data_IF_954736292630
#
_entry.id   IF_954736292630
#
_cell.length_a   1.000
_cell.length_b   1.000
_cell.length_c   1.000
_cell.angle_alpha   90.00
_cell.angle_beta   90.00
_cell.angle_gamma   90.00
#
_symmetry.space_group_name_H-M   'P 1'
#
loop_
_entity.id
_entity.type
_entity.pdbx_description
1 polymer ?
#
# COMPACT_ATOMS: atom_id res chain seq x y z
N UNK A 1 -17.11 15.54 8.24
CA UNK A 1 -16.82 16.46 8.51
C UNK A 1 -15.58 17.08 8.36
N UNK A 2 -14.72 16.98 7.99
CA UNK A 2 -13.11 17.22 7.66
C UNK A 2 -12.89 17.96 6.42
N UNK A 3 -13.50 17.96 5.17
CA UNK A 3 -13.90 18.77 3.98
C UNK A 3 -13.57 20.38 4.21
N UNK A 4 -12.73 20.78 3.55
CA UNK A 4 -12.73 21.92 3.60
C UNK A 4 -11.50 22.94 4.53
N UNK A 5 -11.41 22.38 5.30
CA UNK A 5 -10.67 22.56 7.02
C UNK A 5 -8.75 22.83 6.26
N UNK A 6 -8.52 23.52 7.18
CA UNK A 6 -6.82 23.52 6.95
C UNK A 6 -6.19 22.67 7.28
N UNK A 7 -4.99 22.21 7.35
CA UNK A 7 -4.58 21.67 8.21
C UNK A 7 -3.90 21.69 9.42
N UNK A 8 -4.38 22.86 10.32
CA UNK A 8 -4.08 22.62 11.64
C UNK A 8 -5.82 22.19 12.37
N UNK A 9 -7.00 23.36 11.77
CA UNK A 9 -8.13 22.03 12.09
C UNK A 9 -8.53 21.27 11.90
N UNK A 10 -7.71 20.14 11.05
CA UNK A 10 -7.62 18.80 10.63
C UNK A 10 -6.94 18.22 12.07
N UNK A 11 -5.84 19.04 12.85
CA UNK A 11 -5.48 18.20 13.45
C UNK A 11 -6.40 17.96 14.98
N UNK A 12 -6.93 19.45 15.31
CA UNK A 12 -8.02 19.97 16.17
C UNK A 12 -8.94 19.03 16.17
N UNK A 13 -9.12 18.75 14.98
CA UNK A 13 -10.63 17.74 15.47
C UNK A 13 -10.49 16.42 15.17
N UNK A 14 -9.20 15.84 14.75
CA UNK A 14 -8.92 14.89 15.14
C UNK A 14 -8.41 14.52 16.55
N UNK A 15 -7.65 15.12 17.48
CA UNK A 15 -7.45 15.10 18.59
C UNK A 15 -8.76 15.21 19.45
N UNK A 16 -9.48 15.84 18.82
CA UNK A 16 -10.89 15.98 19.27
C UNK A 16 -12.03 14.47 19.59
N UNK A 17 -11.66 14.12 18.96
CA UNK A 17 -12.36 12.51 18.39
C UNK A 17 -11.70 11.75 18.75
N UNK A 18 -10.24 11.92 18.97
CA UNK A 18 -9.80 10.60 19.95
C UNK A 18 -9.95 10.80 21.39
N UNK A 19 -10.41 12.48 22.07
CA UNK A 19 -10.49 12.38 23.28
C UNK A 19 -11.80 12.01 23.76
N UNK A 20 -12.33 12.20 22.78
CA UNK A 20 -13.89 11.62 23.36
C UNK A 20 -14.01 9.96 22.90
N UNK A 21 -13.44 9.63 21.87
CA UNK A 21 -12.89 8.34 22.19
C UNK A 21 -12.85 7.48 23.37
N UNK A 22 -12.19 8.34 24.04
CA UNK A 22 -11.82 7.26 25.31
C UNK A 22 -12.98 7.68 26.12
N UNK A 23 -14.40 7.92 26.15
CA UNK A 23 -15.26 7.57 27.08
C UNK A 23 -16.26 7.26 26.21
N UNK A 24 -16.11 6.92 24.91
CA UNK A 24 -17.24 6.95 23.95
C UNK A 24 -17.29 6.07 22.86
N UNK A 25 -17.81 5.21 22.45
CA UNK A 25 -17.97 4.83 21.21
C UNK A 25 -18.16 5.84 20.35
N UNK A 26 -17.56 6.10 19.14
CA UNK A 26 -17.68 6.96 17.73
C UNK A 26 -17.86 6.35 16.53
N UNK A 27 -19.00 6.65 15.96
CA UNK A 27 -19.46 6.29 14.34
C UNK A 27 -18.32 7.47 13.44
N UNK A 28 -17.68 6.89 12.85
CA UNK A 28 -17.10 7.78 11.76
C UNK A 28 -17.16 7.73 10.23
N UNK A 29 -17.79 8.30 9.00
CA UNK A 29 -17.95 7.51 7.78
C UNK A 29 -17.45 8.54 7.45
N UNK A 30 -16.74 7.79 6.46
CA UNK A 30 -15.75 9.06 5.67
C UNK A 30 -15.15 7.90 4.20
N UNK A 31 -14.56 8.49 2.89
CA UNK A 31 -13.96 7.53 2.26
C UNK A 31 -12.69 8.28 1.98
N UNK A 32 -11.95 8.88 3.15
CA UNK A 32 -10.67 9.48 3.24
C UNK A 32 -9.78 8.16 3.94
N UNK A 33 -9.15 7.35 3.61
CA UNK A 33 -8.44 6.58 4.01
C UNK A 33 -7.51 7.04 4.97
N UNK A 34 -6.77 8.22 4.66
CA UNK A 34 -5.66 9.15 5.82
C UNK A 34 -6.85 9.35 7.10
N UNK A 35 -7.67 9.76 6.95
CA UNK A 35 -8.63 10.27 8.07
C UNK A 35 -8.79 8.77 9.20
N UNK A 36 -9.31 7.93 8.24
CA UNK A 36 -9.22 6.14 8.90
C UNK A 36 -7.86 6.17 9.76
N UNK A 37 -6.68 5.80 9.23
CA UNK A 37 -5.65 5.84 9.75
C UNK A 37 -5.70 6.62 10.73
N UNK A 38 -5.87 7.90 10.81
CA UNK A 38 -5.68 8.72 11.95
C UNK A 38 -6.45 8.90 13.14
N UNK A 39 -7.59 8.28 13.09
CA UNK A 39 -8.31 8.49 14.15
C UNK A 39 -8.60 7.08 14.35
N UNK A 40 -9.34 6.48 13.41
CA UNK A 40 -10.40 4.69 14.07
C UNK A 40 -9.26 4.12 14.29
N UNK A 41 -10.00 3.15 15.60
CA UNK A 41 -9.01 2.11 16.13
C UNK A 41 -9.85 0.76 15.18
N UNK A 42 -10.59 0.63 14.76
CA UNK A 42 -11.48 -0.31 13.69
C UNK A 42 -12.12 0.06 12.64
N UNK A 43 -12.19 -0.42 11.59
CA UNK A 43 -12.52 0.01 10.47
C UNK A 43 -13.44 -1.34 9.57
N UNK A 44 -14.75 -0.61 9.64
CA UNK A 44 -15.66 -1.34 8.71
C UNK A 44 -15.89 -0.67 7.19
N UNK A 45 -15.84 -1.83 6.15
CA UNK A 45 -15.85 -1.58 5.14
C UNK A 45 -17.27 -2.55 4.15
N UNK A 46 -17.92 -1.44 3.50
CA UNK A 46 -18.84 -1.92 2.91
C UNK A 46 -19.52 -1.47 1.77
N UNK A 47 -19.63 -2.40 1.14
CA UNK A 47 -19.78 -2.60 -0.59
C UNK A 47 -21.01 -3.19 -0.87
N UNK A 48 -21.76 -2.58 -1.55
CA UNK A 48 -23.23 -2.73 -2.05
C UNK A 48 -24.26 -3.83 -1.25
N UNK A 49 -24.06 -2.80 -0.39
CA UNK A 49 -25.00 -3.58 1.36
C UNK A 49 -24.19 -4.42 1.92
N UNK A 50 -23.06 -4.86 1.12
CA UNK A 50 -22.46 -6.07 2.34
C UNK A 50 -21.38 -6.03 3.18
N UNK A 51 -21.06 -6.46 4.40
CA UNK A 51 -19.66 -6.06 4.82
C UNK A 51 -18.34 -6.61 4.25
N UNK A 52 -17.77 -6.16 3.75
CA UNK A 52 -16.36 -6.81 2.87
C UNK A 52 -15.56 -6.81 3.76
N UNK A 53 -14.92 -5.76 4.84
CA UNK A 53 -14.20 -6.01 5.73
C UNK A 53 -14.20 -5.28 7.49
N UNK A 54 -14.19 -5.96 8.47
CA UNK A 54 -14.31 -5.32 9.72
C UNK A 54 -12.68 -6.46 10.83
N UNK A 55 -11.90 -4.71 10.28
CA UNK A 55 -10.59 -5.24 10.79
C UNK A 55 -9.84 -3.43 11.51
N UNK A 56 -8.90 -3.86 11.99
CA UNK A 56 -8.09 -2.75 12.23
C UNK A 56 -7.15 -1.91 11.12
N UNK A 57 -7.43 -0.68 11.40
CA UNK A 57 -6.37 -0.06 9.99
C UNK A 57 -5.03 -0.67 9.47
N UNK A 58 -4.38 -1.32 10.26
CA UNK A 58 -2.78 -1.74 10.27
C UNK A 58 -3.59 -3.32 10.17
N UNK A 59 -4.50 -4.38 10.38
CA UNK A 59 -4.79 -5.48 9.46
C UNK A 59 -5.24 -5.29 8.38
N UNK A 60 -5.79 -4.26 7.70
CA UNK A 60 -6.28 -4.25 6.50
C UNK A 60 -5.43 -4.34 5.23
N UNK A 61 -4.01 -3.31 5.94
CA UNK A 61 -3.10 -3.93 4.99
C UNK A 61 -2.26 -5.52 4.67
N UNK A 62 -2.72 -5.76 5.78
CA UNK A 62 -2.57 -7.26 5.65
C UNK A 62 -3.43 -8.74 5.16
N UNK A 63 -4.44 -7.93 5.14
CA UNK A 63 -5.70 -8.73 4.34
C UNK A 63 -5.49 -9.17 3.12
N UNK A 64 -4.83 -8.27 2.34
CA UNK A 64 -4.82 -8.51 0.91
C UNK A 64 -3.21 -8.54 0.53
N UNK A 65 -2.25 -8.49 1.78
CA UNK A 65 -0.69 -8.80 1.27
C UNK A 65 -0.27 -9.96 1.42
N UNK A 66 -0.74 -10.75 0.44
CA UNK A 66 0.12 -12.13 0.01
C UNK A 66 0.98 -11.87 -0.72
N UNK A 67 1.05 -10.66 -1.27
CA UNK A 67 1.60 -9.49 -2.50
C UNK A 67 2.43 -8.46 -2.01
N UNK A 68 3.32 -8.70 -2.37
CA UNK A 68 4.92 -7.72 -1.41
C UNK A 68 5.07 -6.76 -2.76
N UNK A 69 5.16 -5.57 -2.91
CA UNK A 69 5.67 -4.53 -4.05
C UNK A 69 7.32 -4.24 -3.72
N UNK A 70 7.86 -4.47 -4.23
CA UNK A 70 9.55 -3.97 -4.56
C UNK A 70 9.85 -3.11 -5.57
N UNK A 71 9.39 -1.43 -5.10
CA UNK A 71 10.13 -0.56 -6.62
C UNK A 71 11.72 -1.17 -6.58
N UNK A 72 12.23 -0.64 -7.30
CA UNK A 72 12.92 -1.04 -8.09
C UNK A 72 13.50 0.02 -9.00
N UNK A 73 14.79 0.57 -9.04
CA UNK A 73 15.72 1.61 -9.95
C UNK A 73 17.22 0.96 -10.26
N UNK A 74 17.33 1.00 -11.34
CA UNK A 74 18.76 0.51 -12.05
C UNK A 74 19.00 1.31 -12.58
N UNK A 75 20.46 1.49 -12.75
CA UNK A 75 21.48 2.08 -13.14
C UNK A 75 21.44 2.28 -15.11
N UNK A 76 20.96 1.37 -15.61
CA UNK A 76 20.88 1.12 -16.88
C UNK A 76 19.29 1.01 -17.50
N UNK A 77 18.95 0.57 -18.84
CA UNK A 77 17.92 0.49 -19.72
C UNK A 77 17.41 -0.79 -19.12
N UNK A 78 16.47 -1.27 -18.50
CA UNK A 78 16.29 -2.42 -18.78
C UNK A 78 15.20 -2.80 -19.51
N UNK A 79 14.59 -4.30 -19.88
CA UNK A 79 13.49 -4.83 -21.04
C UNK A 79 12.45 -5.23 -20.05
N UNK A 80 11.07 -4.74 -20.07
CA UNK A 80 10.26 -5.86 -18.81
C UNK A 80 10.36 -7.57 -19.16
N UNK A 81 10.84 -7.97 -20.39
CA UNK A 81 10.71 -9.27 -20.59
C UNK A 81 11.89 -9.89 -19.96
N UNK A 82 12.99 -9.45 -19.60
CA UNK A 82 14.27 -9.55 -18.58
C UNK A 82 13.84 -9.86 -17.57
N UNK A 83 13.64 -8.83 -17.22
CA UNK A 83 12.75 -8.81 -15.58
C UNK A 83 11.82 -9.86 -15.04
N UNK A 84 11.05 -10.66 -15.97
CA UNK A 84 10.12 -11.99 -15.95
C UNK A 84 11.23 -13.21 -15.75
N UNK A 85 11.97 -13.00 -15.84
CA UNK A 85 13.29 -14.00 -15.43
C UNK A 85 13.68 -13.72 -14.23
N UNK A 86 13.44 -12.82 -13.37
CA UNK A 86 13.45 -12.86 -11.75
C UNK A 86 12.60 -14.15 -11.42
N UNK A 87 13.26 -14.90 -10.16
CA UNK A 87 12.21 -15.95 -9.89
C UNK A 87 11.12 -14.67 -8.74
N UNK A 88 10.27 -15.85 -8.35
CA UNK A 88 9.12 -15.20 -7.46
C UNK A 88 8.76 -14.13 -7.82
N UNK A 89 8.65 -13.27 -9.14
CA UNK A 89 8.16 -12.02 -10.26
C UNK A 89 6.87 -12.42 -10.45
N UNK A 90 5.99 -12.14 -10.11
CA UNK A 90 4.67 -12.66 -10.84
C UNK A 90 4.14 -11.25 -11.90
N UNK A 91 4.46 -10.56 -11.39
CA UNK A 91 3.23 -8.73 -12.02
C UNK A 91 4.71 -8.04 -12.00
N UNK A 92 4.82 -7.01 -13.49
CA UNK A 92 5.92 -6.18 -13.33
C UNK A 92 4.99 -4.72 -13.54
N UNK A 93 4.69 -3.47 -12.84
CA UNK A 93 5.10 -2.58 -13.47
C UNK A 93 5.85 -1.57 -13.99
N UNK A 94 6.14 -1.48 -14.87
CA UNK A 94 6.94 -0.07 -15.53
C UNK A 94 6.47 1.21 -15.38
N UNK A 95 7.12 2.05 -14.59
CA UNK A 95 7.41 3.24 -14.29
C UNK A 95 8.19 4.23 -15.47
N UNK A 96 9.37 3.69 -15.59
CA UNK A 96 10.11 4.17 -16.43
C UNK A 96 10.79 3.69 -17.33
N UNK A 97 12.00 3.63 -18.22
CA UNK A 97 12.99 2.78 -18.89
C UNK A 97 14.12 2.12 -17.93
N UNK A 98 13.96 2.51 -16.59
CA UNK A 98 15.29 1.88 -15.34
C UNK A 98 14.14 1.76 -14.14
N UNK A 99 13.33 2.37 -13.90
CA UNK A 99 12.09 2.16 -12.60
C UNK A 99 11.35 1.17 -12.91
N UNK A 100 11.32 0.35 -12.05
CA UNK A 100 9.74 -0.56 -12.06
C UNK A 100 9.06 -1.33 -10.71
N UNK A 101 7.85 -1.39 -10.58
CA UNK A 101 7.21 -2.15 -9.20
C UNK A 101 7.05 -3.88 -9.61
N UNK A 102 8.03 -4.45 -9.08
CA UNK A 102 7.89 -6.02 -8.52
C UNK A 102 6.99 -6.31 -7.88
N UNK A 103 6.36 -7.45 -8.31
CA UNK A 103 5.14 -8.03 -7.02
C UNK A 103 5.70 -9.63 -7.06
N UNK A 104 5.22 -9.80 -5.54
CA UNK A 104 5.88 -11.27 -5.54
C UNK A 104 5.41 -11.49 -3.92
N UNK A 105 5.45 -12.35 -3.44
CA UNK A 105 4.89 -13.32 -2.08
C UNK A 105 5.85 -13.43 -0.93
N UNK A 106 7.34 -13.74 -1.33
CA UNK A 106 8.07 -13.16 0.02
C UNK A 106 9.35 -11.96 -0.17
N UNK A 107 9.02 -11.27 0.73
CA UNK A 107 10.03 -10.20 0.49
C UNK A 107 11.66 -10.60 0.91
N UNK A 108 11.94 -11.10 1.39
CA UNK A 108 13.60 -12.07 1.60
C UNK A 108 13.84 -12.40 0.79
N UNK A 109 13.00 -13.56 -0.20
CA UNK A 109 13.43 -14.60 -1.09
C UNK A 109 13.45 -13.13 -2.69
N UNK A 110 12.33 -12.26 -2.82
CA UNK A 110 12.23 -11.51 -4.05
C UNK A 110 13.86 -10.62 -4.07
N UNK A 111 13.84 -9.77 -2.64
CA UNK A 111 14.96 -9.13 -2.86
C UNK A 111 16.43 -9.70 -3.31
N UNK A 112 15.94 -11.23 -2.89
CA UNK A 112 17.87 -11.68 -3.00
C UNK A 112 17.51 -12.20 -4.42
N UNK A 113 16.36 -12.20 -5.04
CA UNK A 113 16.58 -12.87 -6.40
C UNK A 113 16.35 -11.79 -7.68
N UNK A 114 16.12 -10.42 -7.04
CA UNK A 114 16.21 -9.34 -7.48
C UNK A 114 17.92 -8.23 -7.62
N UNK A 115 18.38 -8.60 -6.83
CA UNK A 115 19.95 -8.21 -6.43
C UNK A 115 20.94 -9.52 -7.33
N UNK A 116 20.04 -10.70 -6.92
CA UNK A 116 21.33 -11.67 -8.31
C UNK A 116 21.19 -11.20 -9.25
N UNK A 117 19.63 -10.78 -9.88
CA UNK A 117 19.35 -10.58 -11.36
C UNK A 117 20.37 -9.31 -11.91
N UNK A 118 20.40 -8.31 -10.94
CA UNK A 118 21.18 -6.88 -10.98
C UNK A 118 22.24 -7.55 -11.55
N UNK A 119 23.18 -8.22 -10.39
CA UNK A 119 24.73 -8.66 -10.79
C UNK A 119 24.69 -9.58 -11.77
N UNK A 120 23.91 -10.71 -12.07
CA UNK A 120 23.95 -11.15 -13.56
C UNK A 120 24.14 -10.01 -14.87
N UNK A 121 23.29 -9.01 -14.35
CA UNK A 121 23.32 -8.50 -15.89
C UNK A 121 23.91 -7.43 -15.71
N UNK A 122 25.10 -7.07 -14.95
CA UNK A 122 26.08 -6.25 -14.72
C UNK A 122 25.52 -4.86 -14.69
N UNK A 123 23.91 -4.44 -14.14
CA UNK A 123 23.12 -3.27 -14.04
C UNK A 123 22.99 -3.06 -12.18
N UNK A 124 23.88 -2.27 -11.84
CA UNK A 124 23.78 -2.05 -10.64
C UNK A 124 22.37 -1.29 -10.28
N UNK A 125 21.49 -1.68 -8.71
CA UNK A 125 20.39 -1.11 -8.31
C UNK A 125 20.82 -0.01 -7.54
N UNK A 126 20.17 1.06 -8.12
CA UNK A 126 20.07 2.22 -8.01
C UNK A 126 19.14 2.79 -6.16
N UNK A 127 18.00 1.77 -6.77
CA UNK A 127 17.04 1.84 -5.52
C UNK A 127 16.40 0.63 -5.45
N UNK A 128 16.36 0.06 -3.98
CA UNK A 128 15.52 -0.93 -3.98
C UNK A 128 15.17 -0.88 -2.43
N UNK A 129 13.08 -0.57 -2.61
CA UNK A 129 12.40 -0.08 -1.21
C UNK A 129 10.84 -0.90 -1.80
N UNK A 130 10.75 -1.59 -0.21
CA UNK A 130 9.46 -2.29 -0.13
C UNK A 130 8.62 -1.32 0.10
N UNK A 131 7.55 -1.12 -1.16
CA UNK A 131 5.86 -0.64 -0.84
C UNK A 131 5.23 -1.61 -0.51
N UNK A 132 4.23 -0.70 0.52
CA UNK A 132 3.35 -1.14 1.15
C UNK A 132 1.99 -0.31 0.16
N UNK A 133 1.28 -1.08 0.04
CA UNK A 133 -0.10 -0.96 -0.23
C UNK A 133 -0.83 0.19 0.42
N UNK A 134 -1.27 0.91 0.02
CA UNK A 134 -2.15 2.13 0.60
C UNK A 134 -3.30 1.54 1.02
N UNK A 135 -4.34 2.14 1.70
CA UNK A 135 -5.38 1.77 2.31
C UNK A 135 -6.33 2.19 1.39
N UNK A 136 -6.01 3.28 0.55
CA UNK A 136 -6.32 3.97 -0.61
C UNK A 136 -6.90 2.50 -2.12
N UNK A 137 -5.73 2.00 -2.07
CA UNK A 137 -5.66 0.56 -2.59
C UNK A 137 -6.40 -0.52 -2.43
N UNK A 138 -6.21 -0.63 -0.88
CA UNK A 138 -7.10 -1.86 -0.46
C UNK A 138 -8.15 -1.67 -0.59
N UNK A 139 -8.75 -0.70 -0.57
CA UNK A 139 -10.17 -0.14 -0.34
C UNK A 139 -10.78 -0.31 -2.00
N UNK A 140 -10.12 -0.03 -3.10
CA UNK A 140 -10.10 -0.16 -4.40
C UNK A 140 -10.30 -1.67 -4.49
N UNK A 141 -9.27 -2.60 -4.48
CA UNK A 141 -9.91 -3.89 -4.34
C UNK A 141 -10.87 -4.46 -4.06
N UNK A 142 -11.30 -4.30 -2.81
CA UNK A 142 -12.35 -4.86 -1.53
C UNK A 142 -13.26 -3.96 -2.66
N UNK A 143 -13.41 -3.11 -2.81
CA UNK A 143 -14.85 -2.57 -3.76
C UNK A 143 -15.02 -2.58 -5.07
N UNK A 144 -13.82 -3.33 -5.50
CA UNK A 144 -14.35 -3.68 -7.07
C UNK A 144 -14.23 -2.88 -7.84
N UNK A 145 -13.65 -1.39 -7.81
CA UNK A 145 -13.17 -0.73 -8.75
C UNK A 145 -11.66 -0.72 -9.36
N UNK A 146 -11.93 -1.32 -10.84
CA UNK A 146 -11.28 -1.26 -11.64
C UNK A 146 -11.47 0.10 -12.60
#
# INVERSE_FOLDING_TARGET
>A
PTSGLDPNQLADIRNLIKELGKEKTIIFSTHIMQEVQAVCDRVIIINKGKLVADEKPENLQNLLSSEILIEVEFEKNILTDELQQIQNVHLIDKISATQFVLHGKDSVQLRKDIFAFAVSKNNPLLTMKQENKSLEDIFQQLTGKN
#
